data_IF_583646325347
#
_entry.id   IF_583646325347
#
_cell.length_a   1.000
_cell.length_b   1.000
_cell.length_c   1.000
_cell.angle_alpha   90.00
_cell.angle_beta   90.00
_cell.angle_gamma   90.00
#
_symmetry.space_group_name_H-M   'P 1'
#
loop_
_entity.id
_entity.type
_entity.pdbx_description
1 polymer ?
#
# COMPACT_ATOMS: atom_id res chain seq x y z
N UNK A 1 32.36 23.77 6.18
CA UNK A 1 31.88 24.84 5.86
C UNK A 1 30.95 24.96 4.66
N UNK A 2 29.90 25.02 5.47
CA UNK A 2 28.23 24.81 4.15
C UNK A 2 27.78 25.93 5.55
N UNK A 3 26.49 26.78 4.66
CA UNK A 3 26.03 27.48 5.33
C UNK A 3 24.60 27.15 5.92
N UNK A 4 23.99 26.68 6.74
CA UNK A 4 22.48 26.61 6.80
C UNK A 4 21.89 27.77 6.87
N UNK A 5 20.41 27.94 5.72
CA UNK A 5 19.75 29.07 5.73
C UNK A 5 18.59 28.16 5.81
N UNK A 6 17.69 27.76 7.13
CA UNK A 6 16.67 27.33 7.41
C UNK A 6 15.47 28.97 6.62
N UNK A 7 14.92 28.73 6.37
CA UNK A 7 13.54 29.52 5.81
C UNK A 7 12.19 28.73 6.57
N UNK A 8 12.02 28.95 7.60
CA UNK A 8 10.66 28.31 8.02
C UNK A 8 9.69 29.68 7.58
N UNK A 9 8.64 28.62 6.96
CA UNK A 9 7.52 29.42 6.54
C UNK A 9 6.00 29.37 7.53
N UNK A 10 5.30 29.74 8.04
CA UNK A 10 4.31 29.31 8.41
C UNK A 10 3.01 28.85 7.52
N UNK A 11 2.45 28.17 7.25
CA UNK A 11 1.24 28.35 6.45
C UNK A 11 -0.14 27.68 7.47
N UNK A 12 -1.03 28.44 6.76
CA UNK A 12 -2.37 29.22 8.15
C UNK A 12 -3.40 27.74 7.85
N UNK A 13 -3.28 27.54 9.22
CA UNK A 13 -4.45 26.94 9.57
C UNK A 13 -6.15 27.27 8.75
N UNK A 14 -6.52 26.29 7.90
CA UNK A 14 -7.83 26.75 7.28
C UNK A 14 -8.86 25.67 8.04
N UNK A 15 -9.15 26.22 9.09
CA UNK A 15 -11.04 25.70 9.58
C UNK A 15 -11.78 26.01 8.76
N UNK A 16 -12.57 25.15 8.55
CA UNK A 16 -13.57 25.09 7.60
C UNK A 16 -14.56 23.75 7.68
N UNK A 17 -15.83 24.19 8.66
CA UNK A 17 -17.07 24.16 8.79
C UNK A 17 -17.60 23.01 8.46
N UNK A 18 -18.36 22.01 9.66
CA UNK A 18 -19.40 21.08 9.72
C UNK A 18 -20.98 21.76 8.89
N UNK A 19 -21.13 20.75 7.92
CA UNK A 19 -22.25 21.29 7.63
C UNK A 19 -23.06 19.54 7.18
N UNK A 20 -23.88 19.31 8.20
CA UNK A 20 -24.95 18.02 8.77
C UNK A 20 -25.56 17.62 7.07
N UNK A 21 -26.10 16.51 6.42
CA UNK A 21 -27.20 16.18 6.09
C UNK A 21 -27.45 14.99 6.07
N UNK A 22 -28.23 14.43 7.33
CA UNK A 22 -29.23 13.27 7.32
C UNK A 22 -30.35 12.88 5.89
N UNK A 23 -30.20 11.41 5.58
CA UNK A 23 -31.47 10.67 5.06
C UNK A 23 -31.51 9.32 4.53
N UNK A 24 -32.74 8.70 5.77
CA UNK A 24 -33.28 7.58 5.25
C UNK A 24 -33.37 6.45 4.38
N UNK A 25 -32.56 5.44 4.75
CA UNK A 25 -33.63 4.13 4.85
C UNK A 25 -34.66 3.68 3.66
N UNK A 26 -34.28 2.62 3.26
CA UNK A 26 -34.91 1.95 2.81
C UNK A 26 -34.50 0.58 3.16
N UNK A 27 -35.71 -0.25 3.72
CA UNK A 27 -35.17 -2.02 3.95
C UNK A 27 -36.01 -2.18 2.17
N UNK A 28 -35.88 -3.60 2.09
CA UNK A 28 -36.66 -5.21 1.98
C UNK A 28 -36.56 -5.63 0.81
N UNK A 29 -35.54 -6.51 0.39
CA UNK A 29 -36.52 -7.51 -0.51
C UNK A 29 -36.08 -8.96 -0.03
N UNK A 30 -36.40 -9.79 0.52
CA UNK A 30 -36.22 -10.89 0.45
C UNK A 30 -37.02 -11.53 -0.71
N UNK A 31 -35.95 -12.57 -0.89
CA UNK A 31 -36.61 -13.27 -2.09
C UNK A 31 -35.48 -14.87 -2.60
N UNK A 32 -36.62 -15.57 -2.15
CA UNK A 32 -36.24 -17.24 -3.14
C UNK A 32 -35.41 -17.99 -2.66
N UNK A 33 -36.23 -19.35 -1.83
CA UNK A 33 -35.46 -20.38 -1.73
C UNK A 33 -34.72 -21.52 -2.69
N UNK A 34 -33.87 -22.16 -2.09
CA UNK A 34 -33.72 -23.66 -2.77
C UNK A 34 -34.22 -24.54 -4.04
N UNK A 35 -32.93 -24.69 -4.59
CA UNK A 35 -32.97 -26.16 -5.04
C UNK A 35 -31.49 -27.10 -5.01
N UNK A 36 -31.99 -28.30 -4.67
CA UNK A 36 -30.53 -29.09 -4.46
C UNK A 36 -30.86 -29.84 -5.58
N UNK A 37 -29.85 -30.35 -5.91
CA UNK A 37 -29.30 -31.00 -7.13
C UNK A 37 -28.25 -31.74 -7.18
N UNK A 38 -27.52 -32.96 -7.09
CA UNK A 38 -26.66 -33.60 -7.28
C UNK A 38 -25.68 -33.67 -8.19
N UNK A 39 -24.91 -33.86 -9.27
CA UNK A 39 -24.07 -33.67 -9.50
C UNK A 39 -22.22 -33.86 -9.69
N UNK A 40 -21.82 -34.91 -9.28
CA UNK A 40 -20.63 -35.22 -9.16
C UNK A 40 -19.68 -35.19 -10.00
N UNK A 41 -19.33 -33.54 -10.39
CA UNK A 41 -18.26 -33.44 -11.52
C UNK A 41 -16.66 -33.57 -10.56
N UNK A 42 -15.99 -34.58 -10.47
CA UNK A 42 -14.65 -34.70 -9.76
C UNK A 42 -13.70 -34.20 -11.04
N UNK A 43 -13.87 -33.00 -11.54
CA UNK A 43 -12.70 -31.74 -11.34
C UNK A 43 -11.72 -31.75 -10.41
N UNK A 44 -10.44 -32.59 -10.73
CA UNK A 44 -9.34 -32.17 -10.69
C UNK A 44 -8.69 -31.01 -9.44
N UNK A 45 -9.02 -31.54 -8.32
CA UNK A 45 -8.48 -30.68 -7.09
C UNK A 45 -6.96 -30.59 -7.58
N UNK A 46 -6.38 -29.18 -8.27
CA UNK A 46 -4.96 -29.14 -8.43
C UNK A 46 -4.75 -28.27 -6.87
N UNK A 47 -3.83 -29.18 -5.96
CA UNK A 47 -3.43 -28.63 -5.23
C UNK A 47 -3.03 -26.88 -4.93
N UNK A 48 -3.09 -26.49 -4.15
CA UNK A 48 -3.39 -24.90 -3.23
C UNK A 48 -1.67 -24.43 -4.07
N UNK A 49 -1.68 -23.78 -5.14
CA UNK A 49 -0.38 -22.76 -5.38
C UNK A 49 -0.45 -21.87 -4.28
N UNK A 50 0.99 -21.96 -3.28
CA UNK A 50 0.95 -21.45 -2.23
C UNK A 50 1.02 -19.38 -3.06
N UNK A 51 0.20 -18.77 -2.89
CA UNK A 51 -0.21 -17.16 -3.88
C UNK A 51 1.40 -16.82 -2.61
N UNK A 52 2.11 -16.90 -2.54
CA UNK A 52 3.76 -16.31 -2.65
C UNK A 52 3.25 -14.85 -3.28
N UNK A 53 3.73 -13.65 -2.27
CA UNK A 53 4.05 -12.03 -2.78
C UNK A 53 4.39 -12.32 -4.33
N UNK A 54 3.80 -11.52 -4.94
CA UNK A 54 3.74 -11.61 -6.23
C UNK A 54 5.17 -10.80 -6.91
N UNK A 55 5.62 -9.95 -5.71
CA UNK A 55 6.75 -9.51 -5.42
C UNK A 55 8.19 -10.29 -5.13
N UNK A 56 9.15 -10.75 -5.52
CA UNK A 56 10.54 -11.50 -5.57
C UNK A 56 11.01 -10.37 -5.25
N UNK A 57 11.99 -10.33 -4.09
CA UNK A 57 12.75 -9.29 -3.96
C UNK A 57 13.81 -9.60 -4.22
N UNK A 58 14.55 -8.28 -4.93
CA UNK A 58 16.40 -9.07 -4.94
C UNK A 58 17.11 -9.65 -4.33
N UNK A 59 17.74 -10.86 -4.47
CA UNK A 59 18.58 -11.48 -3.89
C UNK A 59 19.82 -10.68 -3.15
N UNK A 60 20.24 -9.79 -3.78
CA UNK A 60 21.07 -8.53 -3.16
C UNK A 60 20.76 -7.49 -3.39
N UNK A 61 20.83 -6.57 -2.03
CA UNK A 61 20.72 -5.19 -1.80
C UNK A 61 21.71 -4.50 -1.95
N UNK A 62 21.67 -3.59 -3.39
CA UNK A 62 22.85 -2.73 -3.93
C UNK A 62 22.82 -0.97 -3.58
N UNK A 63 23.70 -0.77 -3.45
CA UNK A 63 23.27 0.76 -3.29
C UNK A 63 22.38 1.75 -4.31
N UNK A 64 22.59 0.64 -5.61
CA UNK A 64 21.61 1.42 -7.30
C UNK A 64 19.98 1.34 -6.64
N UNK A 65 19.79 -0.21 -6.41
CA UNK A 65 18.62 -0.40 -6.12
C UNK A 65 17.97 -0.06 -4.89
N UNK A 66 18.85 0.48 -3.94
CA UNK A 66 18.38 1.42 -2.72
C UNK A 66 17.70 2.91 -3.34
N UNK A 67 18.89 3.35 -3.89
CA UNK A 67 18.60 4.68 -5.21
C UNK A 67 17.74 4.89 -5.71
N UNK A 68 17.12 3.86 -6.29
CA UNK A 68 15.97 3.70 -7.46
C UNK A 68 15.08 3.48 -6.44
N UNK A 69 14.56 2.73 -5.60
CA UNK A 69 13.59 2.29 -4.19
C UNK A 69 13.44 4.37 -3.99
N UNK A 70 14.43 4.33 -3.34
CA UNK A 70 14.57 5.87 -2.55
C UNK A 70 13.56 6.84 -3.64
N UNK A 71 14.24 6.88 -5.20
CA UNK A 71 13.32 8.12 -5.61
C UNK A 71 12.31 7.58 -5.99
N UNK A 72 11.95 6.33 -6.37
CA UNK A 72 9.93 6.06 -6.65
C UNK A 72 9.58 6.40 -4.90
N UNK A 73 9.62 5.86 -3.74
CA UNK A 73 9.53 6.67 -2.42
C UNK A 73 8.84 7.86 -2.50
N UNK A 74 10.06 8.93 -3.06
CA UNK A 74 9.85 10.35 -3.09
C UNK A 74 8.86 10.69 -4.11
N UNK A 75 8.48 9.82 -5.10
CA UNK A 75 7.53 10.34 -6.22
C UNK A 75 6.59 9.89 -5.66
N UNK A 76 6.40 8.82 -5.28
CA UNK A 76 4.86 8.20 -5.09
C UNK A 76 4.51 8.20 -3.52
N UNK A 77 5.42 8.43 -2.56
CA UNK A 77 4.72 7.64 -1.09
C UNK A 77 5.29 9.36 -0.34
N UNK A 78 6.27 9.87 -0.80
CA UNK A 78 6.77 10.32 0.62
C UNK A 78 5.43 12.17 0.65
N UNK A 79 4.75 12.25 -0.62
CA UNK A 79 3.72 13.43 -0.42
C UNK A 79 2.84 13.39 0.80
N UNK A 80 2.67 12.01 1.51
CA UNK A 80 1.75 11.80 2.20
C UNK A 80 2.54 10.84 3.51
N UNK A 81 3.70 10.82 3.33
CA UNK A 81 4.65 10.01 4.27
C UNK A 81 6.07 10.60 4.13
N UNK A 82 5.86 11.70 4.37
CA UNK A 82 7.46 12.32 4.31
C UNK A 82 8.63 11.77 4.90
N UNK A 83 9.45 11.07 4.26
CA UNK A 83 10.78 10.30 5.01
C UNK A 83 10.24 9.44 5.58
N UNK A 84 9.31 8.81 5.53
CA UNK A 84 8.28 7.91 6.45
C UNK A 84 7.81 7.92 7.29
N UNK A 85 7.81 9.12 7.77
CA UNK A 85 7.41 9.94 8.87
C UNK A 85 5.87 9.91 9.27
N UNK A 86 5.07 9.90 9.81
CA UNK A 86 3.65 10.70 9.91
C UNK A 86 3.57 12.23 9.44
N UNK A 87 2.09 12.09 8.61
CA UNK A 87 1.77 13.49 8.23
C UNK A 87 0.21 13.21 7.52
N UNK A 88 0.19 13.18 6.40
CA UNK A 88 -1.20 12.82 6.04
C UNK A 88 -1.64 11.15 5.77
N UNK A 89 -0.48 10.45 5.85
CA UNK A 89 -0.33 9.18 6.15
C UNK A 89 0.28 8.57 7.42
N UNK A 90 0.01 7.41 8.05
CA UNK A 90 0.52 7.13 8.96
C UNK A 90 2.30 7.20 9.10
N UNK A 91 3.06 6.55 10.26
CA UNK A 91 4.21 6.58 9.92
C UNK A 91 4.53 5.46 9.75
N UNK A 92 5.96 5.04 8.58
CA UNK A 92 6.13 3.78 7.87
C UNK A 92 6.80 2.97 8.82
N UNK A 93 7.72 3.86 9.48
CA UNK A 93 9.38 3.26 10.29
C UNK A 93 8.72 1.92 11.39
N UNK A 94 9.52 0.99 11.00
CA UNK A 94 9.11 0.09 12.25
C UNK A 94 7.52 -1.07 11.93
N UNK A 95 6.96 -0.95 11.39
CA UNK A 95 5.55 -1.36 11.26
C UNK A 95 5.95 -2.73 10.86
N UNK A 96 6.97 -2.72 9.73
CA UNK A 96 7.39 -4.65 9.83
C UNK A 96 6.62 -5.29 9.62
N UNK A 97 5.22 -4.73 8.25
CA UNK A 97 4.43 -5.69 7.24
C UNK A 97 5.34 -6.40 6.73
N UNK A 98 4.59 -7.60 5.83
CA UNK A 98 5.09 -8.20 5.23
C UNK A 98 5.42 -8.17 3.97
N UNK A 99 6.32 -8.35 2.85
CA UNK A 99 6.50 -8.10 1.65
C UNK A 99 4.64 -8.58 0.56
N UNK A 100 4.23 -8.76 1.15
CA UNK A 100 2.84 -8.93 0.03
C UNK A 100 2.12 -8.25 0.79
N UNK A 101 1.87 -7.88 2.07
CA UNK A 101 0.91 -7.05 2.82
C UNK A 101 1.08 -5.21 2.31
N UNK A 102 2.36 -5.11 2.52
CA UNK A 102 2.51 -3.66 1.74
C UNK A 102 2.48 -3.73 0.38
N UNK A 103 2.70 -4.51 -0.29
CA UNK A 103 2.25 -4.83 -1.98
C UNK A 103 0.91 -4.86 -1.91
N UNK A 104 -0.02 -5.05 -1.73
CA UNK A 104 -1.04 -5.09 -1.03
C UNK A 104 -1.71 -4.10 -1.11
N UNK A 105 -1.29 -3.67 0.08
CA UNK A 105 -1.62 -2.23 0.45
C UNK A 105 -0.91 -1.05 -0.69
N UNK A 106 -0.13 -0.94 -1.60
CA UNK A 106 0.50 -0.22 -2.36
C UNK A 106 -0.46 -0.08 -3.65
N UNK A 107 -0.76 -1.43 -4.35
CA UNK A 107 -1.53 -2.16 -5.19
C UNK A 107 -3.27 -1.46 -5.09
N UNK A 108 -3.64 -1.63 -4.03
CA UNK A 108 -5.41 -1.75 -4.03
C UNK A 108 -5.31 -0.72 -3.29
N UNK A 109 -4.44 -0.02 -2.27
CA UNK A 109 -4.79 1.32 -1.15
C UNK A 109 -6.04 0.91 -0.34
N UNK A 110 -6.25 1.47 0.61
CA UNK A 110 -7.08 1.73 1.43
C UNK A 110 -7.36 3.18 2.42
N UNK A 111 -8.47 3.06 2.54
CA UNK A 111 -9.24 4.16 3.57
C UNK A 111 -8.63 5.86 2.46
N UNK A 112 -7.92 6.10 2.72
CA UNK A 112 -7.05 7.76 2.05
C UNK A 112 -6.19 7.54 1.03
N UNK A 113 -5.15 6.31 0.94
CA UNK A 113 -4.49 6.31 0.17
C UNK A 113 -4.79 5.60 -0.79
N UNK A 114 -4.61 6.04 -1.80
CA UNK A 114 -4.79 5.88 -3.03
C UNK A 114 -4.12 4.59 -4.00
N UNK A 115 -4.99 3.65 -4.50
CA UNK A 115 -4.24 2.88 -5.29
C UNK A 115 -2.81 3.19 -5.87
N UNK A 116 -2.16 2.43 -5.98
CA UNK A 116 -0.78 2.80 -7.73
C UNK A 116 -0.59 1.92 -8.39
N UNK A 117 -1.36 1.83 -9.30
CA UNK A 117 -1.14 0.56 -10.12
C UNK A 117 0.42 0.15 -10.64
N UNK A 118 0.15 -0.88 -11.64
CA UNK A 118 1.40 -1.11 -12.30
C UNK A 118 1.70 -0.20 -13.52
N UNK A 119 0.61 0.75 -14.04
CA UNK A 119 0.50 1.79 -15.24
C UNK A 119 1.56 2.83 -14.59
N UNK A 120 1.29 2.97 -12.74
CA UNK A 120 2.42 4.26 -12.41
C UNK A 120 3.43 3.94 -11.44
N UNK A 121 3.69 2.72 -10.76
CA UNK A 121 4.63 2.09 -10.66
C UNK A 121 4.98 0.47 -11.23
N UNK A 122 5.60 0.65 -11.92
CA UNK A 122 5.96 -0.60 -12.44
C UNK A 122 6.21 -2.21 -11.72
N UNK A 123 6.38 -3.20 -12.23
CA UNK A 123 5.95 -4.62 -11.57
C UNK A 123 7.69 -5.18 -11.33
N UNK A 124 8.51 -3.90 -12.31
CA UNK A 124 10.18 -4.08 -12.29
C UNK A 124 10.27 -3.24 -10.65
N UNK A 125 9.91 -2.35 -10.90
CA UNK A 125 9.96 -0.57 -10.02
C UNK A 125 9.73 -1.05 -8.56
N UNK A 126 8.92 -2.04 -8.31
CA UNK A 126 8.27 -2.18 -6.93
C UNK A 126 9.14 -3.34 -5.76
N UNK A 127 9.75 -4.14 -6.61
CA UNK A 127 10.98 -4.70 -5.87
C UNK A 127 12.10 -3.34 -5.29
N UNK A 128 12.66 -2.58 -6.07
CA UNK A 128 13.45 -1.78 -5.55
C UNK A 128 12.58 -0.76 -4.17
N UNK A 129 11.51 -0.42 -4.56
CA UNK A 129 10.81 0.67 -3.38
C UNK A 129 10.49 -0.59 -2.50
N UNK A 130 10.41 -1.99 -2.56
CA UNK A 130 10.52 -2.19 -1.25
C UNK A 130 11.69 -3.16 -0.86
N UNK A 131 12.80 -2.33 -1.26
CA UNK A 131 14.63 -2.86 -0.57
C UNK A 131 14.57 -1.71 0.36
N UNK A 132 14.19 -0.60 -0.30
CA UNK A 132 14.34 0.99 0.04
C UNK A 132 13.29 0.77 1.37
N UNK A 133 12.17 0.45 1.58
CA UNK A 133 11.21 0.15 2.63
C UNK A 133 11.70 -1.17 3.39
N UNK A 134 12.81 -1.83 3.47
CA UNK A 134 13.56 -2.96 4.26
C UNK A 134 14.27 -1.71 4.93
N UNK A 135 15.01 -1.35 4.52
CA UNK A 135 15.97 -0.15 4.90
C UNK A 135 15.15 0.48 6.22
N UNK A 136 14.01 0.81 6.25
CA UNK A 136 13.09 1.66 7.38
C UNK A 136 12.63 1.06 7.92
N UNK A 137 12.75 -0.42 8.28
CA UNK A 137 11.74 -1.59 8.46
C UNK A 137 10.48 -1.23 8.33
N UNK A 138 9.82 -0.31 7.29
CA UNK A 138 8.84 -0.81 7.42
C UNK A 138 8.15 -2.21 6.81
N UNK A 139 8.85 -2.93 6.05
CA UNK A 139 8.72 -3.99 5.44
C UNK A 139 9.22 -4.86 6.09
N UNK A 140 9.28 -6.35 6.23
CA UNK A 140 10.07 -7.29 6.61
C UNK A 140 9.91 -8.68 5.63
N UNK A 141 11.00 -8.99 4.94
CA UNK A 141 10.98 -10.01 4.47
C UNK A 141 10.59 -11.31 5.05
N UNK A 142 9.64 -12.41 4.81
CA UNK A 142 9.03 -13.67 4.93
C UNK A 142 7.40 -13.56 5.01
N UNK A 143 6.50 -14.84 4.97
CA UNK A 143 5.45 -14.79 4.89
C UNK A 143 4.41 -13.80 6.13
#
# INVERSE_FOLDING_TARGET
NWPQELTIAPRRLSMRTLSFLALAVSLAACGGSTSQGPDAVQGDSTAGGESGPSVELPTEITPEILANGEDLFDRYCDTCHPGGEEDIGPNLRGIRWTVGAMETQIRDGSGKMKPIPSSRLSDEGLPDLMAFLLQMEAVRQGQ
#
